data_IF_080377571891
#
_entry.id   IF_080377571891
#
_cell.length_a   1.000
_cell.length_b   1.000
_cell.length_c   1.000
_cell.angle_alpha   90.00
_cell.angle_beta   90.00
_cell.angle_gamma   90.00
#
_symmetry.space_group_name_H-M   'P 1'
#
loop_
_entity.id
_entity.type
_entity.pdbx_description
1 polymer ?
#
# COMPACT_ATOMS: atom_id res chain seq x y z
N UNK A 1 8.47 -29.98 -7.64
CA UNK A 1 8.63 -28.73 -6.62
C UNK A 1 9.58 -29.65 -5.03
N UNK A 2 10.03 -28.91 -4.54
CA UNK A 2 11.04 -29.44 -3.56
C UNK A 2 10.22 -29.83 -2.02
N UNK A 3 8.77 -29.76 -1.55
CA UNK A 3 8.20 -29.99 -0.35
C UNK A 3 7.82 -31.39 -1.31
N UNK A 4 6.76 -31.71 -2.07
CA UNK A 4 7.08 -32.99 -3.08
C UNK A 4 7.81 -34.02 -2.67
N UNK A 5 8.95 -33.40 -2.57
CA UNK A 5 10.31 -34.66 -3.11
C UNK A 5 10.84 -34.79 -1.84
N UNK A 6 10.42 -33.48 -0.51
CA UNK A 6 10.65 -34.30 0.76
C UNK A 6 9.31 -34.57 1.75
N UNK A 7 8.52 -35.01 0.78
CA UNK A 7 7.36 -35.07 2.01
C UNK A 7 6.82 -34.19 2.60
N UNK A 8 6.67 -33.08 2.20
CA UNK A 8 6.68 -31.73 3.48
C UNK A 8 5.19 -31.17 2.96
N UNK A 9 4.41 -30.61 3.46
CA UNK A 9 2.90 -29.85 3.28
C UNK A 9 3.74 -28.43 3.67
N UNK A 10 2.98 -27.35 2.61
CA UNK A 10 3.43 -25.94 2.78
C UNK A 10 1.71 -25.36 3.22
N UNK A 11 1.67 -24.52 4.01
CA UNK A 11 0.58 -23.87 4.69
C UNK A 11 1.34 -22.52 4.21
N UNK A 12 0.77 -21.82 3.08
CA UNK A 12 1.02 -20.62 2.99
C UNK A 12 -0.42 -19.35 3.78
N UNK A 13 0.60 -18.50 4.28
CA UNK A 13 -0.06 -17.45 5.25
C UNK A 13 -1.01 -16.70 4.09
N UNK A 14 -0.71 -16.68 3.06
CA UNK A 14 -1.28 -15.71 2.13
C UNK A 14 -2.69 -15.93 1.61
N UNK A 15 -2.99 -17.72 1.82
CA UNK A 15 -4.06 -18.02 1.11
C UNK A 15 -5.09 -18.75 2.80
N UNK A 16 -4.39 -18.35 3.90
CA UNK A 16 -5.13 -18.61 5.02
C UNK A 16 -6.98 -17.60 5.09
N UNK A 17 -7.72 -17.95 4.88
CA UNK A 17 -8.96 -17.48 4.81
C UNK A 17 -9.62 -18.26 5.60
N UNK A 18 -10.71 -16.97 6.17
CA UNK A 18 -11.78 -17.77 7.28
C UNK A 18 -13.33 -18.53 6.00
N UNK A 19 -14.41 -18.66 6.91
CA UNK A 19 -15.30 -18.87 5.82
C UNK A 19 -16.20 -18.43 4.94
N UNK A 20 -15.77 -16.76 4.80
CA UNK A 20 -16.31 -15.82 4.09
C UNK A 20 -15.09 -15.24 3.01
N UNK A 21 -13.50 -16.24 2.69
CA UNK A 21 -12.88 -16.22 1.88
C UNK A 21 -11.78 -14.68 2.21
N UNK A 22 -11.92 -14.62 3.54
CA UNK A 22 -11.49 -13.40 4.03
C UNK A 22 -10.12 -13.86 4.75
N UNK A 23 -8.55 -13.50 4.34
CA UNK A 23 -7.95 -13.87 5.06
C UNK A 23 -7.38 -13.21 6.32
N UNK A 24 -7.33 -14.40 6.99
CA UNK A 24 -7.21 -14.30 8.28
C UNK A 24 -6.20 -13.22 9.24
N UNK A 25 -4.97 -13.51 8.26
CA UNK A 25 -4.18 -12.22 8.63
C UNK A 25 -3.66 -11.70 7.63
N UNK A 26 -2.97 -9.93 7.61
CA UNK A 26 -2.77 -9.23 6.39
C UNK A 26 -1.82 -8.27 6.81
N UNK A 27 -0.78 -7.45 6.60
CA UNK A 27 -0.32 -6.42 6.84
C UNK A 27 -0.96 -5.15 6.39
N UNK A 28 -2.16 -5.30 5.70
CA UNK A 28 -3.08 -4.26 5.21
C UNK A 28 -2.61 -2.79 6.00
N UNK A 29 -3.17 -2.94 7.32
CA UNK A 29 -3.28 -1.51 7.98
C UNK A 29 -1.80 -1.08 8.02
N UNK A 30 -1.11 -1.31 8.33
CA UNK A 30 0.46 -0.79 8.41
C UNK A 30 0.98 -0.58 7.74
N UNK A 31 0.57 -1.09 6.40
CA UNK A 31 0.80 -0.84 5.06
C UNK A 31 0.76 0.28 4.52
N UNK A 32 -0.72 1.06 4.71
CA UNK A 32 -1.53 2.12 4.54
C UNK A 32 -0.84 3.25 5.98
N UNK A 33 -0.61 2.96 6.59
CA UNK A 33 0.04 3.49 7.54
C UNK A 33 1.43 4.00 7.26
N UNK A 34 1.80 3.10 7.33
CA UNK A 34 3.72 3.53 6.75
C UNK A 34 3.65 4.25 5.33
N UNK A 35 3.01 3.71 4.37
CA UNK A 35 3.11 4.25 3.57
C UNK A 35 2.25 5.55 3.29
N UNK A 36 1.31 6.28 3.83
CA UNK A 36 1.10 7.30 3.92
C UNK A 36 2.17 7.86 5.11
N UNK A 37 2.90 7.67 5.85
CA UNK A 37 4.31 8.19 6.30
C UNK A 37 5.14 8.73 5.05
N UNK A 38 5.65 7.81 4.56
CA UNK A 38 6.56 7.79 3.52
C UNK A 38 6.16 8.86 2.24
N UNK A 39 4.78 9.05 2.35
CA UNK A 39 4.06 10.37 1.59
C UNK A 39 4.30 11.82 2.05
N UNK A 40 4.19 11.81 3.65
CA UNK A 40 3.83 13.06 4.47
C UNK A 40 5.89 13.13 4.40
N UNK A 41 6.64 12.34 4.78
CA UNK A 41 8.11 12.66 4.75
C UNK A 41 8.56 13.13 3.30
N UNK A 42 8.55 12.41 2.34
CA UNK A 42 8.32 12.69 0.85
C UNK A 42 7.87 14.10 0.56
N UNK A 43 6.58 14.57 0.52
CA UNK A 43 6.41 15.85 0.65
C UNK A 43 7.16 17.12 1.23
N UNK A 44 7.32 16.63 2.85
CA UNK A 44 8.39 17.61 3.85
C UNK A 44 9.60 17.85 3.37
N UNK A 45 10.11 16.50 2.10
CA UNK A 45 11.57 17.03 2.07
C UNK A 45 11.09 17.70 0.60
N UNK A 46 10.24 17.83 -0.54
CA UNK A 46 10.16 18.39 -1.71
C UNK A 46 9.80 20.14 -1.26
N UNK A 47 9.16 20.48 -0.25
CA UNK A 47 9.15 21.71 0.34
C UNK A 47 9.95 22.04 0.73
N UNK A 48 11.68 21.44 0.93
CA UNK A 48 12.70 21.61 1.10
C UNK A 48 13.07 22.39 -0.14
N UNK A 49 12.75 21.42 -1.30
CA UNK A 49 13.99 21.31 -2.38
C UNK A 49 14.30 20.30 -2.83
N UNK A 50 14.25 19.32 -1.94
CA UNK A 50 14.86 17.94 -1.64
C UNK A 50 14.24 16.71 -2.18
N UNK A 51 15.40 15.79 -2.57
CA UNK A 51 14.56 14.16 -2.83
C UNK A 51 14.46 13.69 -1.21
N UNK A 52 13.33 12.59 -0.82
CA UNK A 52 13.33 12.11 0.57
C UNK A 52 14.75 11.17 0.34
N UNK A 53 15.55 11.36 1.28
CA UNK A 53 16.64 10.49 2.02
C UNK A 53 15.76 9.11 2.54
N UNK A 54 17.02 7.82 2.60
CA UNK A 54 16.48 6.61 2.48
C UNK A 54 15.94 6.74 4.11
N UNK A 55 15.02 5.83 3.53
CA UNK A 55 13.86 5.58 5.13
C UNK A 55 14.70 4.53 5.77
N UNK A 56 14.39 4.41 7.18
CA UNK A 56 14.73 3.67 8.26
C UNK A 56 13.22 3.20 9.20
N UNK A 57 13.46 1.74 9.64
CA UNK A 57 12.64 1.46 10.34
C UNK A 57 12.10 2.27 11.65
N UNK A 58 10.94 2.38 12.14
CA UNK A 58 10.96 2.82 13.32
C UNK A 58 10.92 2.04 14.37
N UNK A 59 11.09 1.94 15.44
CA UNK A 59 11.59 1.24 16.69
C UNK A 59 9.60 1.60 16.69
N UNK A 60 9.18 2.42 16.86
CA UNK A 60 7.42 2.21 17.60
C UNK A 60 6.86 3.16 16.65
N UNK A 61 5.71 3.68 17.22
CA UNK A 61 5.02 3.85 15.74
C UNK A 61 4.48 5.52 16.60
N UNK A 62 4.80 5.77 17.84
CA UNK A 62 4.85 7.00 18.25
C UNK A 62 6.01 7.96 17.50
N UNK A 63 7.28 7.07 17.50
CA UNK A 63 8.22 7.88 17.03
C UNK A 63 8.48 8.11 15.32
N UNK A 64 7.14 7.24 14.90
CA UNK A 64 7.25 7.96 13.66
C UNK A 64 6.09 8.63 13.76
N UNK A 65 5.24 9.22 14.23
CA UNK A 65 4.19 10.24 14.48
C UNK A 65 5.34 11.24 14.68
N UNK A 66 5.40 11.21 15.56
CA UNK A 66 6.62 12.19 16.21
C UNK A 66 7.73 12.80 14.83
N UNK A 67 8.41 12.19 14.42
CA UNK A 67 9.14 12.30 13.25
C UNK A 67 7.96 12.96 12.48
N UNK A 68 7.32 12.64 11.84
CA UNK A 68 6.50 13.11 10.56
C UNK A 68 5.97 14.11 11.30
N UNK A 69 5.41 14.83 11.99
CA UNK A 69 4.57 15.58 12.59
C UNK A 69 5.61 16.53 12.93
N UNK A 70 7.09 16.52 13.15
CA UNK A 70 7.78 17.80 13.16
C UNK A 70 8.22 17.71 11.86
N UNK A 71 8.52 17.05 10.76
CA UNK A 71 8.69 17.91 9.84
C UNK A 71 7.30 18.30 8.91
N UNK A 72 6.52 18.11 9.22
CA UNK A 72 5.20 18.98 8.67
C UNK A 72 4.74 20.33 9.78
N UNK A 73 5.59 20.87 10.49
CA UNK A 73 4.93 22.10 11.55
C UNK A 73 4.81 23.02 11.13
N UNK A 74 3.86 23.92 10.73
CA UNK A 74 3.97 24.94 10.66
C UNK A 74 3.01 25.03 9.32
N UNK A 75 2.74 23.69 8.55
CA UNK A 75 1.88 23.42 7.08
C UNK A 75 0.67 22.63 7.01
N UNK A 76 0.52 22.00 8.68
CA UNK A 76 -0.08 20.78 8.60
C UNK A 76 -1.91 21.30 8.26
N UNK A 77 -2.31 22.56 8.26
CA UNK A 77 -2.85 22.87 7.86
C UNK A 77 -3.72 23.08 6.37
N UNK A 78 -3.00 23.08 5.43
CA UNK A 78 -2.74 23.56 4.32
C UNK A 78 -2.68 21.89 3.24
N UNK A 79 -2.04 21.19 3.89
CA UNK A 79 -1.67 19.77 3.68
C UNK A 79 -3.39 18.83 3.31
N UNK A 80 -3.72 19.05 2.09
CA UNK A 80 -4.78 17.99 1.46
C UNK A 80 -4.23 16.46 1.26
N UNK A 81 -4.61 15.43 2.12
CA UNK A 81 -4.20 13.97 1.58
C UNK A 81 -5.59 13.52 0.80
N UNK A 82 -5.85 12.54 -0.22
CA UNK A 82 -6.38 11.87 -0.84
C UNK A 82 -6.11 10.61 -0.80
N UNK A 83 -6.88 9.48 -0.07
CA UNK A 83 -6.97 7.90 0.11
C UNK A 83 -7.75 7.68 -1.30
N UNK A 84 -7.56 6.63 -2.11
CA UNK A 84 -8.48 6.05 -2.46
C UNK A 84 -8.62 4.14 -1.83
N UNK A 85 -9.56 3.71 -1.64
CA UNK A 85 -9.88 2.55 -0.80
C UNK A 85 -9.41 3.08 0.42
N UNK A 86 -10.51 3.99 0.91
CA UNK A 86 -10.23 4.09 2.32
C UNK A 86 -10.95 3.69 3.67
N UNK A 87 -12.32 2.66 3.02
CA UNK A 87 -12.45 1.88 3.76
C UNK A 87 -11.93 0.80 3.73
N UNK A 88 -11.35 0.11 3.37
CA UNK A 88 -10.39 -1.07 3.34
C UNK A 88 -9.61 -1.47 4.52
N UNK A 89 -8.70 -2.02 4.94
CA UNK A 89 -7.56 -2.22 5.95
C UNK A 89 -6.39 -1.22 5.98
N UNK A 90 -6.04 -1.02 4.64
CA UNK A 90 -5.02 -0.01 4.11
C UNK A 90 -5.23 1.42 4.13
N UNK A 91 -6.56 1.65 3.34
CA UNK A 91 -6.91 2.95 3.56
C UNK A 91 -6.96 3.61 5.06
N UNK A 92 -7.68 2.67 5.59
CA UNK A 92 -7.99 3.07 6.97
C UNK A 92 -6.24 3.40 7.99
N UNK A 93 -5.37 2.64 7.95
CA UNK A 93 -4.43 2.73 8.28
C UNK A 93 -3.99 3.95 7.58
N UNK A 94 -3.53 5.05 6.10
CA UNK A 94 -3.11 5.80 5.98
C UNK A 94 -4.03 6.90 6.71
N UNK A 95 -5.13 7.09 6.74
CA UNK A 95 -6.43 7.73 7.14
C UNK A 95 -5.66 8.08 9.05
N UNK A 96 -5.59 7.22 9.28
CA UNK A 96 -5.12 6.95 10.69
C UNK A 96 -4.22 7.76 10.99
N UNK A 97 -3.32 7.33 10.13
CA UNK A 97 -1.83 8.37 10.52
C UNK A 97 -1.84 9.96 9.70
N UNK A 98 -2.37 10.05 9.27
CA UNK A 98 -3.14 11.73 8.72
C UNK A 98 -3.35 12.07 9.84
N UNK A 99 -4.29 11.94 10.15
CA UNK A 99 -5.40 12.21 11.84
C UNK A 99 -3.93 12.26 12.63
N UNK A 100 -3.90 11.23 12.97
CA UNK A 100 -2.18 11.16 14.07
C UNK A 100 -1.07 12.48 14.02
N UNK A 101 -0.78 12.43 12.55
CA UNK A 101 -0.06 13.90 12.41
C UNK A 101 -0.27 15.13 12.38
N UNK A 102 -2.05 15.20 12.55
CA UNK A 102 -2.47 16.48 13.04
C UNK A 102 -3.08 17.12 11.87
N UNK A 103 -3.29 16.47 10.36
CA UNK A 103 -4.33 16.70 9.82
C UNK A 103 -5.48 17.08 9.54
N UNK A 104 -6.09 18.16 9.36
CA UNK A 104 -7.36 18.70 9.63
C UNK A 104 -8.74 17.27 9.25
N UNK A 105 -9.76 17.02 9.49
CA UNK A 105 -10.59 15.94 9.29
C UNK A 105 -10.93 16.63 7.68
N UNK A 106 -11.25 17.46 7.46
CA UNK A 106 -11.64 17.95 6.02
C UNK A 106 -10.70 18.13 5.29
N UNK A 107 -9.26 17.83 5.17
CA UNK A 107 -8.74 17.80 4.75
C UNK A 107 -8.15 16.11 3.97
N UNK A 108 -8.52 15.02 4.68
CA UNK A 108 -8.05 13.82 4.54
C UNK A 108 -9.45 13.65 3.61
N UNK A 109 -9.63 13.73 2.36
CA UNK A 109 -10.27 12.85 1.39
C UNK A 109 -10.32 11.46 1.56
N UNK A 110 -11.53 11.09 1.62
CA UNK A 110 -11.70 9.17 1.41
C UNK A 110 -12.60 8.58 0.30
N UNK A 111 -12.32 8.14 -0.34
CA UNK A 111 -12.56 7.75 -1.73
C UNK A 111 -12.55 6.07 -1.19
N UNK A 112 -13.59 5.71 -2.31
CA UNK A 112 -13.90 4.47 -2.09
C UNK A 112 -14.93 3.85 -3.39
N UNK A 113 -15.22 2.72 -3.50
CA UNK A 113 -16.20 2.46 -4.99
C UNK A 113 -17.07 3.58 -4.97
N UNK A 114 -17.90 3.83 -3.96
CA UNK A 114 -18.66 5.16 -4.88
C UNK A 114 -18.20 6.12 -5.66
N UNK A 115 -17.22 6.83 -4.91
CA UNK A 115 -16.84 7.91 -5.48
C UNK A 115 -15.92 7.18 -6.88
N UNK A 116 -15.11 6.46 -7.12
CA UNK A 116 -13.81 5.85 -8.17
C UNK A 116 -15.19 5.40 -9.06
N UNK A 117 -16.75 4.86 -8.97
CA UNK A 117 -17.64 4.63 -9.46
C UNK A 117 -17.58 5.07 -10.83
N UNK A 118 -17.05 6.60 -11.05
CA UNK A 118 -17.46 7.54 -12.15
C UNK A 118 -16.76 7.57 -13.30
N UNK A 119 -15.52 6.39 -12.73
CA UNK A 119 -13.86 5.68 -13.79
C UNK A 119 -13.52 7.32 -14.12
N UNK A 120 -12.08 7.12 -13.77
CA UNK A 120 -10.63 8.19 -14.46
C UNK A 120 -10.54 8.79 -15.44
N UNK A 121 -10.01 9.68 -15.93
CA UNK A 121 -9.25 10.17 -14.73
C UNK A 121 -9.87 10.97 -13.51
N UNK A 122 -9.32 11.46 -12.85
CA UNK A 122 -9.61 12.44 -11.49
C UNK A 122 -9.34 13.49 -11.21
N UNK A 123 -9.87 14.57 -11.40
CA UNK A 123 -8.97 15.80 -11.21
C UNK A 123 -9.13 16.23 -9.76
N UNK A 124 -9.57 15.78 -8.70
CA UNK A 124 -9.36 15.51 -7.55
C UNK A 124 -8.37 15.06 -7.04
N UNK A 125 -7.35 14.10 -7.42
CA UNK A 125 -6.30 14.08 -7.55
C UNK A 125 -4.87 15.39 -7.27
N UNK A 126 -5.35 15.58 -8.46
CA UNK A 126 -4.62 16.86 -8.47
C UNK A 126 -4.47 18.10 -7.62
N UNK A 127 -5.35 18.54 -7.27
CA UNK A 127 -5.96 19.14 -6.29
C UNK A 127 -5.00 19.19 -4.90
N UNK A 128 -4.67 17.76 -4.30
CA UNK A 128 -4.25 17.37 -3.27
C UNK A 128 -2.78 17.62 -3.25
N UNK A 129 -2.04 17.60 -2.05
CA UNK A 129 -0.47 17.30 -2.31
C UNK A 129 -0.35 16.12 -1.95
N UNK A 130 -0.95 15.67 -1.08
CA UNK A 130 -0.62 13.76 -1.46
C UNK A 130 -1.68 12.68 -1.49
N UNK A 131 -1.68 12.21 -2.53
CA UNK A 131 -2.28 10.53 -3.48
C UNK A 131 -2.16 9.71 -2.53
N UNK A 132 -2.68 8.74 -2.28
CA UNK A 132 -2.52 6.95 -1.74
C UNK A 132 -3.48 6.26 -2.18
N UNK A 133 -3.07 5.66 -2.82
CA UNK A 133 -3.58 4.50 -3.68
C UNK A 133 -3.99 3.38 -2.65
N UNK A 134 -5.00 2.64 -2.03
CA UNK A 134 -4.97 1.43 -1.03
C UNK A 134 -5.91 0.72 -1.54
N UNK A 135 -6.03 0.46 -3.35
CA UNK A 135 -6.96 -0.12 -4.39
C UNK A 135 -6.08 -1.25 -5.19
N UNK A 136 -5.90 -2.59 -4.86
CA UNK A 136 -5.56 -3.75 -5.90
C UNK A 136 -6.66 -4.23 -6.41
N UNK A 137 -5.97 -3.53 -8.29
CA UNK A 137 -7.31 -4.39 -8.46
C UNK A 137 -6.90 -5.58 -9.88
N UNK A 138 -7.64 -6.84 -10.06
CA UNK A 138 -7.13 -7.69 -10.69
C UNK A 138 -8.06 -7.46 -12.47
N UNK A 139 -8.73 -6.93 -12.24
CA UNK A 139 -8.78 -6.11 -13.68
C UNK A 139 -9.09 -4.71 -14.24
N UNK A 140 -9.05 -4.38 -15.62
CA UNK A 140 -8.43 -3.10 -16.06
C UNK A 140 -9.89 -2.57 -15.62
N UNK A 141 -9.28 -0.72 -15.33
CA UNK A 141 -10.14 0.02 -14.93
C UNK A 141 -9.86 1.54 -15.68
N UNK A 142 -10.58 2.16 -15.66
CA UNK A 142 -10.09 3.57 -16.34
C UNK A 142 -8.65 4.14 -14.95
N UNK A 143 -7.60 4.40 -15.46
CA UNK A 143 -6.45 4.74 -14.88
C UNK A 143 -6.92 6.39 -13.96
N UNK A 144 -7.03 6.38 -12.78
CA UNK A 144 -7.23 7.37 -11.55
C UNK A 144 -6.34 8.59 -11.75
N UNK A 145 -5.27 8.67 -12.81
CA UNK A 145 -4.41 10.02 -13.19
C UNK A 145 -3.84 9.27 -14.49
N UNK A 146 -3.41 10.29 -15.11
CA UNK A 146 -2.41 9.99 -15.89
C UNK A 146 -1.46 11.04 -16.38
N UNK A 147 -0.09 10.27 -16.95
CA UNK A 147 0.74 11.64 -17.10
C UNK A 147 0.27 12.78 -18.11
N UNK A 148 -0.67 13.13 -19.06
CA UNK A 148 -1.20 14.03 -20.08
C UNK A 148 -1.96 14.99 -18.77
N UNK A 149 -2.55 14.59 -18.31
CA UNK A 149 -3.51 15.05 -17.27
C UNK A 149 -2.67 15.76 -16.15
N UNK A 150 -1.77 15.73 -15.29
CA UNK A 150 -0.91 15.69 -14.93
C UNK A 150 -0.04 17.31 -15.51
N UNK A 151 0.53 16.87 -16.73
CA UNK A 151 1.08 18.01 -17.57
C UNK A 151 0.31 19.29 -18.00
N UNK A 152 -1.21 18.55 -18.23
CA UNK A 152 -2.15 20.22 -18.76
C UNK A 152 -2.12 20.49 -17.47
N UNK A 153 -2.03 19.99 -16.10
CA UNK A 153 -2.67 21.19 -15.07
C UNK A 153 -1.78 22.21 -14.81
N UNK A 154 -0.63 21.94 -15.24
CA UNK A 154 0.63 23.22 -15.31
C UNK A 154 0.94 23.70 -14.04
N UNK A 155 1.55 24.58 -13.67
CA UNK A 155 2.43 25.30 -12.88
C UNK A 155 1.20 25.78 -11.16
N UNK A 156 0.10 25.59 -11.99
CA UNK A 156 -1.32 25.09 -10.93
C UNK A 156 -1.17 24.12 -9.67
N UNK A 157 -0.71 23.01 -10.16
CA UNK A 157 -0.77 21.39 -9.76
C UNK A 157 -0.66 21.69 -8.18
N UNK A 158 -1.53 20.75 -7.42
CA UNK A 158 -1.06 20.79 -5.98
C UNK A 158 -0.34 19.79 -5.68
N UNK A 159 -1.12 18.35 -6.43
CA UNK A 159 0.30 17.33 -5.93
C UNK A 159 1.43 17.07 -6.30
N UNK A 160 1.94 16.39 -5.39
CA UNK A 160 3.50 16.65 -5.02
C UNK A 160 3.92 15.11 -4.78
N UNK A 161 2.96 14.43 -3.99
CA UNK A 161 3.67 12.94 -4.02
C UNK A 161 2.10 12.09 -4.14
N UNK A 162 2.54 11.09 -4.82
CA UNK A 162 1.88 9.70 -5.13
C UNK A 162 2.33 8.88 -4.09
N UNK A 163 1.48 8.05 -3.39
CA UNK A 163 2.01 6.60 -2.48
C UNK A 163 1.05 5.49 -3.64
N UNK A 164 1.54 4.64 -3.84
CA UNK A 164 0.72 3.38 -4.31
C UNK A 164 1.19 2.45 -3.67
N UNK A 165 0.61 2.03 -2.76
CA UNK A 165 0.73 1.10 -1.68
C UNK A 165 0.57 -0.07 -2.25
N UNK A 166 -0.72 -0.61 -3.12
CA UNK A 166 -0.90 -1.33 -4.01
C UNK A 166 0.02 -1.89 -5.30
N UNK A 167 0.96 -1.24 -5.35
CA UNK A 167 1.80 -1.44 -6.03
C UNK A 167 2.71 -2.33 -6.60
N UNK A 168 2.10 -2.86 -7.84
CA UNK A 168 2.62 -4.31 -8.45
C UNK A 168 2.97 -3.99 -9.82
N UNK A 169 4.70 -3.51 -10.31
CA UNK A 169 4.98 -3.08 -11.37
C UNK A 169 4.95 -4.57 -12.45
N UNK A 170 4.50 -5.42 -12.57
CA UNK A 170 4.18 -6.80 -13.05
C UNK A 170 2.64 -6.73 -13.06
N UNK A 171 1.89 -6.39 -12.70
CA UNK A 171 0.59 -5.99 -13.11
C UNK A 171 0.04 -5.00 -14.14
N UNK A 172 -0.90 -5.95 -15.37
CA UNK A 172 -1.04 -4.50 -16.48
C UNK A 172 -1.81 -3.87 -16.11
N UNK A 173 -2.98 -3.70 -14.89
CA UNK A 173 -4.18 -3.03 -14.46
C UNK A 173 -3.77 -2.00 -13.52
N UNK A 174 -2.25 -2.00 -13.53
CA UNK A 174 -2.07 -0.78 -12.28
C UNK A 174 -2.82 1.05 -13.16
N UNK A 175 -3.71 1.36 -11.98
CA UNK A 175 -4.82 2.65 -12.46
C UNK A 175 -3.99 3.82 -12.06
N UNK A 176 -2.17 3.71 -12.14
CA UNK A 176 -1.98 4.96 -12.03
C UNK A 176 -0.33 4.40 -12.79
N UNK A 177 -0.47 4.77 -14.26
CA UNK A 177 0.27 4.65 -15.41
C UNK A 177 1.33 5.70 -15.14
N UNK A 178 1.69 6.41 -14.18
CA UNK A 178 3.19 7.22 -14.19
C UNK A 178 4.43 6.65 -13.52
N UNK A 179 4.39 5.66 -13.21
CA UNK A 179 5.48 5.04 -12.42
C UNK A 179 6.02 3.63 -13.35
N UNK A 180 7.12 2.84 -13.34
CA UNK A 180 7.55 1.85 -13.79
C UNK A 180 8.48 0.71 -13.20
N UNK A 181 8.97 1.29 -11.56
CA UNK A 181 9.95 1.46 -10.83
C UNK A 181 9.34 0.98 -9.05
N UNK A 182 9.84 -0.18 -8.99
CA UNK A 182 9.31 -0.83 -7.46
C UNK A 182 10.84 0.71 -7.03
N UNK A 183 10.09 1.23 -5.89
CA UNK A 183 11.39 2.39 -5.10
C UNK A 183 11.26 1.25 -3.44
N UNK A 184 12.83 1.64 -2.71
CA UNK A 184 13.23 0.93 -2.27
C UNK A 184 13.56 1.93 -0.78
N UNK A 185 13.58 1.20 0.55
CA UNK A 185 14.35 1.97 1.58
C UNK A 185 15.09 2.52 1.57
N UNK A 186 16.45 1.99 0.46
CA UNK A 186 17.32 3.12 0.73
C UNK A 186 17.07 3.96 -0.48
N UNK A 187 17.07 4.11 -1.65
CA UNK A 187 15.49 4.70 -2.53
C UNK A 187 14.52 5.42 -2.76
N UNK A 188 13.77 5.44 -1.73
CA UNK A 188 12.12 5.57 -1.69
C UNK A 188 11.14 6.39 -2.71
N UNK A 189 11.81 6.83 -3.31
CA UNK A 189 11.25 7.93 -4.60
C UNK A 189 11.67 7.93 -5.61
N UNK A 190 10.88 7.73 -6.48
CA UNK A 190 10.90 8.20 -7.98
C UNK A 190 10.10 9.43 -8.44
N UNK A 191 10.94 9.87 -9.09
CA UNK A 191 10.45 11.70 -9.76
C UNK A 191 9.81 11.13 -11.11
N UNK A 192 8.77 12.01 -11.48
CA UNK A 192 7.46 11.41 -12.57
C UNK A 192 8.18 12.56 -13.28
N UNK A 193 8.51 12.75 -14.79
CA UNK A 193 8.86 13.48 -16.06
C UNK A 193 7.39 13.98 -16.34
N UNK A 194 7.21 15.27 -15.55
CA UNK A 194 6.19 15.88 -16.06
C UNK A 194 6.68 17.19 -16.92
N UNK A 195 8.24 17.82 -17.24
CA UNK A 195 8.25 18.89 -17.96
C UNK A 195 9.12 19.81 -16.96
N UNK A 196 9.78 21.00 -17.70
CA UNK A 196 10.45 21.46 -16.64
C UNK A 196 9.73 23.01 -16.28
N UNK A 197 8.41 23.38 -16.60
CA UNK A 197 7.50 24.03 -15.91
C UNK A 197 6.53 23.66 -15.04
N UNK A 198 6.36 22.50 -14.73
CA UNK A 198 5.78 22.39 -13.86
C UNK A 198 6.56 21.74 -12.71
N UNK A 199 5.80 22.44 -11.16
CA UNK A 199 5.88 21.52 -9.73
C UNK A 199 6.69 20.26 -9.80
N UNK A 200 7.73 19.69 -8.79
CA UNK A 200 7.64 18.26 -9.02
C UNK A 200 6.95 17.47 -8.72
N UNK A 201 6.79 15.69 -8.77
CA UNK A 201 6.25 15.12 -8.56
C UNK A 201 6.75 13.85 -8.56
N UNK A 202 6.58 13.12 -7.23
CA UNK A 202 7.09 12.05 -6.74
C UNK A 202 6.27 10.70 -6.65
N UNK A 203 6.61 9.73 -6.62
CA UNK A 203 6.16 8.63 -6.52
C UNK A 203 6.64 7.53 -5.47
N UNK A 204 6.27 6.78 -4.42
CA UNK A 204 6.33 5.95 -3.45
C UNK A 204 6.05 4.73 -4.20
N UNK A 205 6.52 3.60 -3.89
CA UNK A 205 5.62 2.46 -4.76
C UNK A 205 7.04 1.67 -4.04
N UNK A 206 7.01 1.24 -2.53
CA UNK A 206 7.39 0.25 -1.90
C UNK A 206 6.64 -1.07 -1.80
N UNK A 207 6.99 -1.77 -1.71
CA UNK A 207 6.40 -3.16 -2.25
C UNK A 207 5.88 -4.11 -0.25
N UNK A 208 7.21 -3.36 0.17
CA UNK A 208 7.16 -4.04 1.91
C UNK A 208 7.00 -2.75 2.62
N UNK A 209 6.57 -1.60 2.99
CA UNK A 209 5.86 -0.48 3.53
C UNK A 209 5.51 -1.61 5.14
N UNK A 210 5.04 -2.33 5.55
CA UNK A 210 4.75 -2.69 6.60
C UNK A 210 6.07 -2.86 7.43
N UNK A 211 6.85 -2.78 6.72
CA UNK A 211 8.48 -3.08 7.65
C UNK A 211 9.08 -1.51 7.63
N UNK A 212 8.63 -0.67 7.57
CA UNK A 212 8.85 0.45 8.29
C UNK A 212 8.13 0.72 9.68
N UNK A 213 7.72 -0.28 10.08
CA UNK A 213 6.58 0.05 11.54
C UNK A 213 7.23 -1.03 11.65
N UNK A 214 7.85 -2.59 11.80
CA UNK A 214 8.01 -3.86 12.06
C UNK A 214 7.37 -4.35 13.31
N UNK A 215 7.58 -4.14 14.54
CA UNK A 215 6.64 -4.39 15.58
C UNK A 215 5.65 -4.10 15.42
N UNK A 216 5.03 -3.07 15.47
CA UNK A 216 3.39 -2.91 15.50
C UNK A 216 2.94 -3.90 14.14
N UNK A 217 3.03 -4.07 12.77
CA UNK A 217 2.70 -4.70 11.67
C UNK A 217 2.97 -6.27 12.51
N UNK A 218 4.06 -7.04 13.09
CA UNK A 218 3.96 -8.55 14.10
C UNK A 218 3.21 -8.24 14.58
N UNK A 219 3.19 -7.33 15.68
CA UNK A 219 1.93 -7.58 17.20
C UNK A 219 0.56 -7.94 16.36
N UNK A 220 -0.01 -7.46 15.20
CA UNK A 220 -1.08 -7.14 14.67
C UNK A 220 -1.21 -8.31 13.86
N UNK A 221 -0.10 -8.45 13.04
CA UNK A 221 -0.66 -10.06 11.77
C UNK A 221 -0.16 -10.98 13.01
N UNK A 222 0.67 -11.16 13.79
CA UNK A 222 0.73 -12.34 15.11
C UNK A 222 -0.60 -12.26 15.99
N UNK A 223 -1.50 -11.40 16.09
CA UNK A 223 -2.65 -11.35 16.88
C UNK A 223 -3.80 -11.80 16.34
N UNK A 224 -3.79 -11.59 14.93
CA UNK A 224 -4.85 -11.73 13.65
C UNK A 224 -4.78 -13.39 13.47
N UNK A 225 -3.15 -13.50 13.16
CA UNK A 225 -2.93 -15.21 13.16
C UNK A 225 -3.65 -16.18 14.58
N UNK A 226 -3.52 -15.61 15.40
CA UNK A 226 -3.40 -16.49 17.05
C UNK A 226 -4.43 -17.17 16.99
N UNK A 227 -5.85 -16.98 16.33
CA UNK A 227 -7.26 -18.02 16.49
C UNK A 227 -6.72 -19.17 15.67
N UNK A 228 -6.04 -19.21 14.41
CA UNK A 228 -5.84 -19.81 13.19
C UNK A 228 -4.73 -20.80 13.88
N UNK A 229 -3.77 -20.37 14.22
CA UNK A 229 -2.83 -21.63 15.44
C UNK A 229 -2.82 -22.44 16.66
N UNK A 230 -4.03 -21.75 17.37
CA UNK A 230 -4.77 -22.54 18.18
C UNK A 230 -5.78 -23.44 17.73
N UNK A 231 -6.06 -23.37 16.17
CA UNK A 231 -6.60 -24.42 15.93
C UNK A 231 -5.73 -25.75 15.17
N UNK A 232 -4.51 -25.23 14.96
CA UNK A 232 -3.21 -26.15 14.12
C UNK A 232 -3.28 -27.73 14.50
N UNK A 233 -3.53 -27.78 16.33
CA UNK A 233 -3.70 -29.35 16.89
C UNK A 233 -4.68 -29.74 16.08
N UNK A 234 -5.87 -29.41 15.42
CA UNK A 234 -6.85 -29.59 14.83
C UNK A 234 -7.38 -29.26 13.25
N UNK A 235 -5.93 -29.06 12.37
CA UNK A 235 -5.70 -28.83 11.18
C UNK A 235 -6.34 -30.06 10.18
N UNK A 236 -6.49 -31.26 10.35
CA UNK A 236 -6.72 -32.29 9.40
C UNK A 236 -8.75 -32.51 9.81
N UNK A 237 -9.36 -31.43 10.30
CA UNK A 237 -10.66 -30.96 10.24
C UNK A 237 -10.62 -29.87 10.44
N UNK A 238 -10.37 -28.60 10.83
CA UNK A 238 -10.33 -27.40 10.96
C UNK A 238 -10.27 -26.82 9.55
N UNK A 239 -11.51 -25.75 8.73
CA UNK A 239 -11.41 -24.93 7.55
C UNK A 239 -10.24 -24.31 7.02
N UNK A 240 -9.62 -23.78 7.86
CA UNK A 240 -8.30 -22.69 7.39
C UNK A 240 -7.14 -23.97 7.01
N UNK A 241 -6.98 -25.28 8.09
CA UNK A 241 -6.07 -25.42 7.48
C UNK A 241 -6.41 -26.65 6.61
N UNK A 242 -7.46 -27.61 6.41
CA UNK A 242 -7.66 -28.09 5.47
C UNK A 242 -8.28 -27.34 3.98
N UNK A 243 -8.37 -26.32 4.01
CA UNK A 243 -8.40 -25.47 2.54
C UNK A 243 -7.02 -25.13 1.71
N UNK A 244 -6.32 -25.14 2.88
CA UNK A 244 -4.81 -24.46 2.84
C UNK A 244 -3.83 -25.65 2.21
N UNK A 245 -3.96 -26.75 2.50
CA UNK A 245 -3.56 -28.03 2.39
C UNK A 245 -3.89 -28.37 0.88
N UNK A 246 -5.26 -28.45 0.67
CA UNK A 246 -6.09 -28.37 -0.42
C UNK A 246 -5.50 -28.21 -1.87
N UNK A 247 -5.75 -26.69 -1.29
CA UNK A 247 -4.75 -25.64 -2.58
C UNK A 247 -3.25 -25.70 -2.93
N UNK A 248 -2.34 -26.71 -1.55
CA UNK A 248 -1.48 -26.95 -1.99
C UNK A 248 -1.35 -27.99 -2.67
N UNK A 249 -2.10 -28.98 -2.54
CA UNK A 249 -2.22 -30.71 -3.26
C UNK A 249 -2.62 -29.73 -4.77
N UNK A 250 -3.71 -29.06 -5.22
CA UNK A 250 -3.54 -28.72 -6.11
C UNK A 250 -2.92 -27.94 -7.02
N UNK A 251 -1.73 -27.17 -6.66
CA UNK A 251 -0.40 -26.82 -6.99
C UNK A 251 0.46 -27.60 -6.95
N UNK A 252 0.46 -28.38 -6.48
CA UNK A 252 1.83 -29.47 -6.55
C UNK A 252 1.06 -30.31 -7.80
N UNK A 253 0.24 -30.92 -7.87
CA UNK A 253 -0.93 -31.24 -9.03
C UNK A 253 -0.17 -31.03 -10.37
N UNK A 254 -0.65 -29.74 -10.60
CA UNK A 254 -0.41 -28.33 -11.61
C UNK A 254 0.93 -28.59 -12.45
N UNK A 255 2.08 -28.25 -11.42
CA UNK A 255 3.53 -28.63 -11.50
C UNK A 255 4.04 -29.41 -12.03
N UNK A 256 3.38 -30.70 -11.26
CA UNK A 256 3.59 -32.04 -11.55
C UNK A 256 3.43 -32.09 -13.21
N UNK A 257 2.08 -31.90 -13.91
CA UNK A 257 1.91 -31.88 -15.13
C UNK A 257 2.49 -30.46 -15.87
N UNK A 258 3.34 -29.68 -15.29
CA UNK A 258 3.87 -28.49 -16.21
C UNK A 258 5.28 -29.43 -16.49
N UNK A 259 5.58 -29.79 -15.48
CA UNK A 259 7.23 -30.55 -15.18
C UNK A 259 6.88 -31.69 -16.12
N UNK A 260 5.35 -32.38 -16.64
CA UNK A 260 6.03 -33.90 -17.45
C UNK A 260 5.66 -35.07 -16.48
N UNK A 261 6.24 -35.04 -15.25
CA UNK A 261 5.73 -35.86 -14.80
C UNK A 261 4.82 -36.48 -13.67
#
# INVERSE_FOLDING_TARGET
SRFHRGGGTLYDLEFLTDPSGRRVAAFGFHAGFAGAAAGALAFASQQKGQKLGRLQPFEKEEDMITTVKALLAGSEKGVKALVIGALGRCGRGAVDLFRKIGLAEDNIIKWDLNETAKGGPFDEILECQIFVNCIYLNSAIPSFITRDQIVAAGPTRNLSVVVDVSCDTTNPFNPIPIYTINTTFSDPTVSVDVGPQNPPLSVVSIDHLPSLLPREASEQFSQDLLSSLLEFPNRATAPVWTSAEKLFKEKVAAAMVAEGS
#
